data_IF_989582562675
#
_entry.id   IF_989582562675
#
_cell.length_a   1.000
_cell.length_b   1.000
_cell.length_c   1.000
_cell.angle_alpha   90.00
_cell.angle_beta   90.00
_cell.angle_gamma   90.00
#
_symmetry.space_group_name_H-M   'P 1'
#
loop_
_entity.id
_entity.type
_entity.pdbx_description
1 polymer ?
#
# COMPACT_ATOMS: atom_id res chain seq x y z
N UNK A 1 12.39 0.08 -3.16
CA UNK A 1 11.10 0.35 -3.64
C UNK A 1 9.79 -0.30 -2.79
N UNK A 2 9.85 -1.72 -2.05
CA UNK A 2 8.61 -1.96 -1.38
C UNK A 2 7.59 -1.17 -0.69
N UNK A 3 7.97 -0.49 0.03
CA UNK A 3 7.30 0.37 0.81
C UNK A 3 6.45 1.57 0.19
N UNK A 4 6.92 2.13 -0.94
CA UNK A 4 6.19 2.74 -2.38
C UNK A 4 5.09 1.87 -2.66
N UNK A 5 5.16 0.74 -3.10
CA UNK A 5 4.45 -0.44 -3.14
C UNK A 5 3.26 -0.78 -2.61
N UNK A 6 3.59 -1.29 -0.96
CA UNK A 6 2.88 -0.98 -0.28
C UNK A 6 1.55 0.70 -0.26
N UNK A 7 2.03 1.25 -0.19
CA UNK A 7 1.47 2.73 -0.13
C UNK A 7 0.06 2.55 -1.19
N UNK A 8 1.03 2.10 -2.71
CA UNK A 8 0.10 1.85 -3.95
C UNK A 8 -1.01 1.07 -3.25
N UNK A 9 -0.26 -0.02 -3.11
CA UNK A 9 -1.22 -1.36 -2.52
C UNK A 9 -2.73 -0.91 -1.58
N UNK A 10 -2.46 0.23 -0.79
CA UNK A 10 -3.22 0.79 0.86
C UNK A 10 -4.58 1.49 -0.70
N UNK A 11 -3.60 2.50 -1.31
CA UNK A 11 -4.21 3.37 -2.10
C UNK A 11 -5.30 2.76 -2.95
N UNK A 12 -4.95 2.19 -3.77
CA UNK A 12 -5.97 0.84 -5.25
C UNK A 12 -6.88 0.27 -4.13
N UNK A 13 -6.54 -0.27 -3.01
CA UNK A 13 -7.53 -1.26 -2.29
C UNK A 13 -8.99 -0.28 -1.51
N UNK A 14 -8.24 1.17 -1.36
CA UNK A 14 -9.11 1.64 -0.68
C UNK A 14 -10.61 2.54 -1.78
N UNK A 15 -9.40 2.88 -2.57
CA UNK A 15 -10.09 3.57 -3.68
C UNK A 15 -9.61 2.95 -5.49
N UNK A 16 -10.58 1.83 -5.83
CA UNK A 16 -10.52 0.69 -6.86
C UNK A 16 -10.81 2.01 -8.28
N UNK A 17 -11.99 2.91 -7.81
CA UNK A 17 -12.36 3.58 -9.22
C UNK A 17 -11.73 4.71 -9.26
N UNK A 18 -10.81 4.77 -8.87
CA UNK A 18 -9.40 6.07 -8.70
C UNK A 18 -9.12 6.03 -10.03
N UNK A 19 -8.75 6.70 -10.90
CA UNK A 19 -8.19 7.18 -12.21
C UNK A 19 -6.39 7.57 -11.67
N UNK A 20 -5.73 6.26 -12.12
CA UNK A 20 -4.23 6.66 -11.69
C UNK A 20 -3.78 6.78 -13.60
N UNK A 21 -2.42 7.68 -13.86
CA UNK A 21 -2.30 8.24 -15.22
C UNK A 21 -0.73 7.80 -14.56
N UNK A 22 0.51 7.56 -16.20
CA UNK A 22 1.44 7.70 -15.96
C UNK A 22 2.28 8.73 -16.01
N UNK A 23 2.71 9.44 -14.53
CA UNK A 23 3.58 10.89 -15.14
C UNK A 23 4.40 11.26 -16.24
N UNK A 24 4.91 10.60 -17.11
CA UNK A 24 4.60 10.60 -18.83
C UNK A 24 4.27 10.57 -19.76
N UNK A 25 2.92 9.83 -19.38
CA UNK A 25 1.86 9.70 -20.39
C UNK A 25 0.51 9.79 -19.66
N UNK A 26 0.21 10.84 -19.40
CA UNK A 26 -0.83 11.68 -18.45
C UNK A 26 -2.14 11.50 -19.56
N UNK A 27 -1.86 11.42 -20.42
CA UNK A 27 -3.54 11.36 -21.42
C UNK A 27 -3.69 9.51 -20.97
N UNK A 28 -2.72 8.45 -20.66
CA UNK A 28 -3.53 7.13 -20.62
C UNK A 28 -3.83 7.13 -19.23
N UNK A 29 -5.26 7.39 -18.85
CA UNK A 29 -5.72 6.67 -17.33
C UNK A 29 -6.12 5.71 -17.52
N UNK A 30 -6.64 4.94 -16.70
CA UNK A 30 -7.04 3.60 -16.00
C UNK A 30 -7.33 3.60 -14.57
N UNK A 31 -7.95 2.78 -13.97
CA UNK A 31 -8.52 2.43 -12.85
C UNK A 31 -7.49 1.86 -12.09
N UNK A 32 -7.66 2.47 -10.59
CA UNK A 32 -6.82 1.80 -9.79
C UNK A 32 -6.62 0.10 -9.68
N UNK A 33 -8.15 -0.41 -9.35
CA UNK A 33 -7.84 -2.00 -9.54
C UNK A 33 -7.29 -2.59 -10.83
N UNK A 34 -7.77 -1.93 -12.18
CA UNK A 34 -6.50 -2.18 -13.22
C UNK A 34 -5.07 -1.84 -13.02
N UNK A 35 -5.17 -1.32 -12.50
CA UNK A 35 -3.02 -0.53 -12.53
C UNK A 35 -3.10 -1.72 -11.33
N UNK A 36 -3.13 -1.95 -9.89
CA UNK A 36 -2.52 -3.26 -9.07
C UNK A 36 -2.56 -4.84 -9.56
N UNK A 37 -3.89 -4.73 -10.50
CA UNK A 37 -3.90 -6.16 -11.00
C UNK A 37 -2.79 -6.47 -12.07
N UNK A 38 -2.37 -5.51 -12.75
CA UNK A 38 -1.40 -5.52 -13.76
C UNK A 38 -0.21 -5.44 -13.09
N UNK A 39 0.05 -4.72 -12.28
CA UNK A 39 1.44 -4.51 -11.49
C UNK A 39 1.87 -6.05 -10.79
N UNK A 40 0.72 -6.28 -10.07
CA UNK A 40 0.87 -7.90 -9.35
C UNK A 40 1.07 -8.84 -10.40
N UNK A 41 0.31 -8.78 -11.29
CA UNK A 41 0.89 -10.25 -12.51
C UNK A 41 2.05 -9.77 -13.27
N UNK A 42 2.74 -8.73 -13.41
CA UNK A 42 3.83 -8.10 -14.01
C UNK A 42 4.70 -8.66 -13.15
N UNK A 43 4.85 -8.31 -11.69
CA UNK A 43 5.91 -8.69 -10.45
C UNK A 43 6.29 -10.23 -10.43
N UNK A 44 4.71 -10.77 -10.67
CA UNK A 44 4.70 -12.57 -10.60
C UNK A 44 5.27 -13.16 -11.62
N UNK A 45 5.09 -12.42 -12.93
CA UNK A 45 5.83 -12.80 -13.89
C UNK A 45 7.54 -12.79 -14.22
N UNK A 46 7.34 -11.64 -13.54
CA UNK A 46 8.92 -10.91 -13.56
C UNK A 46 9.86 -12.10 -12.44
N UNK A 47 9.20 -12.49 -11.53
CA UNK A 47 9.52 -12.88 -10.45
C UNK A 47 9.60 -15.21 -11.18
N UNK A 48 8.78 -15.43 -11.25
CA UNK A 48 8.97 -16.94 -12.01
C UNK A 48 10.04 -16.71 -13.10
N UNK A 49 10.22 -15.71 -14.13
CA UNK A 49 11.13 -15.89 -15.18
C UNK A 49 12.41 -15.54 -14.59
N UNK A 50 12.42 -15.08 -13.38
CA UNK A 50 13.72 -14.74 -12.86
C UNK A 50 14.32 -13.56 -13.42
N UNK A 51 13.71 -12.24 -13.53
CA UNK A 51 13.94 -10.87 -14.19
C UNK A 51 14.87 -10.23 -12.52
N UNK A 52 15.99 -10.04 -13.00
CA UNK A 52 17.34 -9.06 -12.13
C UNK A 52 17.04 -7.83 -12.31
N UNK A 53 15.98 -7.16 -13.21
CA UNK A 53 16.65 -5.58 -13.30
C UNK A 53 15.57 -4.83 -12.18
N UNK A 54 14.21 -5.43 -11.35
CA UNK A 54 13.24 -4.61 -10.73
C UNK A 54 13.15 -5.65 -9.54
N UNK A 55 13.03 -5.21 -8.62
CA UNK A 55 13.41 -5.86 -7.34
C UNK A 55 11.97 -6.53 -6.95
N UNK A 56 11.26 -7.24 -8.20
CA UNK A 56 9.70 -8.20 -7.83
C UNK A 56 9.37 -8.54 -7.08
N UNK A 57 10.00 -9.43 -5.93
CA UNK A 57 9.59 -10.05 -4.98
C UNK A 57 9.53 -9.01 -3.24
N UNK A 58 10.41 -7.62 -3.47
CA UNK A 58 9.95 -6.34 -2.56
C UNK A 58 8.70 -5.76 -2.87
N UNK A 59 8.37 -5.67 -4.30
CA UNK A 59 7.32 -4.94 -4.83
C UNK A 59 6.05 -5.81 -4.69
N UNK A 60 5.87 -7.10 -4.94
CA UNK A 60 4.82 -8.26 -4.25
C UNK A 60 4.67 -7.99 -2.43
N UNK A 61 5.03 -8.02 -2.26
CA UNK A 61 5.70 -7.98 -0.54
C UNK A 61 5.22 -6.92 -0.37
N UNK A 62 5.58 -5.63 -0.79
CA UNK A 62 5.21 -4.96 -0.45
C UNK A 62 3.71 -4.74 -0.84
N UNK A 63 3.08 -4.83 -1.85
CA UNK A 63 1.54 -4.51 -2.43
C UNK A 63 0.48 -5.68 -1.74
N UNK A 64 0.99 -6.40 -1.09
CA UNK A 64 0.57 -7.75 -0.41
C UNK A 64 0.34 -7.14 1.34
N UNK A 65 1.08 -6.66 1.49
CA UNK A 65 1.38 -5.82 3.10
C UNK A 65 0.38 -4.62 2.84
N UNK A 66 0.56 -3.96 1.84
CA UNK A 66 -0.66 -2.95 1.86
C UNK A 66 -2.09 -2.86 1.74
N UNK A 67 -2.67 -4.42 0.69
CA UNK A 67 -3.47 -4.58 0.78
C UNK A 67 -4.15 -5.84 2.18
N UNK A 68 -3.25 -5.77 3.06
CA UNK A 68 -3.78 -6.36 4.08
C UNK A 68 -4.04 -5.59 5.22
N UNK A 69 -2.86 -4.75 4.94
CA UNK A 69 -2.69 -3.29 5.92
C UNK A 69 -4.63 -2.83 6.00
N UNK A 70 -4.76 -2.63 4.88
CA UNK A 70 -6.36 -1.82 4.46
C UNK A 70 -7.50 -3.00 4.80
N UNK A 71 -6.99 -4.15 4.44
CA UNK A 71 -8.25 -4.97 4.97
C UNK A 71 -8.04 -5.57 6.42
N UNK A 72 -7.31 -5.49 7.52
CA UNK A 72 -6.88 -6.10 8.73
C UNK A 72 -6.09 -5.37 9.55
N UNK A 73 -5.46 -5.05 8.92
CA UNK A 73 -3.97 -4.35 9.87
C UNK A 73 -4.18 -3.22 10.62
N UNK A 74 -5.12 -2.15 9.83
CA UNK A 74 -5.61 -0.55 10.22
C UNK A 74 -6.39 -0.83 11.40
N UNK A 75 -7.55 -1.88 11.80
CA UNK A 75 -8.35 -2.07 12.42
C UNK A 75 -7.61 -2.65 13.92
N UNK A 76 -6.91 -3.58 13.23
CA UNK A 76 -6.26 -4.05 15.04
C UNK A 76 -5.09 -3.31 15.28
N UNK A 77 -4.67 -2.39 14.64
CA UNK A 77 -3.42 -1.64 15.25
C UNK A 77 -4.13 -0.47 15.71
N UNK A 78 -5.28 0.07 14.91
CA UNK A 78 -5.66 1.22 15.90
C UNK A 78 -6.32 1.07 17.04
N UNK A 79 -6.82 0.36 17.21
CA UNK A 79 -7.29 -0.41 18.41
C UNK A 79 -6.38 -0.94 19.83
N UNK A 80 -5.29 -1.43 19.37
CA UNK A 80 -4.31 -1.47 20.35
C UNK A 80 -3.55 -0.32 20.88
N UNK A 81 -3.66 1.06 19.65
CA UNK A 81 -3.00 2.42 20.02
C UNK A 81 -3.40 2.97 20.46
N UNK A 82 -5.19 2.76 20.58
CA UNK A 82 -5.43 3.94 20.94
C UNK A 82 -5.48 3.88 22.84
N UNK A 83 -5.27 2.73 23.60
CA UNK A 83 -4.77 2.82 25.21
C UNK A 83 -3.56 3.69 25.18
N UNK A 84 -2.29 3.76 24.33
CA UNK A 84 -0.96 4.56 24.45
C UNK A 84 -1.73 6.09 24.16
N UNK A 85 -2.25 6.32 22.91
CA UNK A 85 -2.43 7.38 22.69
C UNK A 85 -3.33 8.39 23.50
N UNK A 86 -4.12 7.66 24.27
CA UNK A 86 -5.16 8.22 25.39
C UNK A 86 -3.95 8.84 26.36
N UNK A 87 -2.94 7.60 26.81
CA UNK A 87 -2.09 7.86 28.04
C UNK A 87 -1.10 8.94 27.81
N UNK A 88 -0.71 9.19 26.40
CA UNK A 88 0.05 10.55 25.73
C UNK A 88 -1.09 11.55 25.90
N UNK A 89 -1.90 11.72 25.54
CA UNK A 89 -3.07 12.82 25.69
C UNK A 89 -3.02 13.02 27.57
N UNK A 90 -3.14 12.10 28.10
CA UNK A 90 -3.16 12.44 29.50
C UNK A 90 -2.03 12.78 30.21
N UNK A 91 -0.92 12.48 29.74
CA UNK A 91 0.20 13.13 30.65
C UNK A 91 0.45 14.22 29.49
N UNK A 92 -0.05 14.61 28.38
CA UNK A 92 0.63 15.88 27.71
C UNK A 92 -0.45 17.28 28.35
N UNK A 93 -1.75 16.57 29.03
CA UNK A 93 -2.10 17.35 29.14
C UNK A 93 -2.24 17.73 30.87
N UNK A 94 -1.46 16.58 31.75
CA UNK A 94 -1.02 17.03 32.93
C UNK A 94 0.41 18.35 32.92
N UNK A 95 1.06 18.06 31.92
CA UNK A 95 1.80 19.23 32.26
C UNK A 95 1.59 20.66 31.66
N UNK A 96 0.54 20.69 30.92
CA UNK A 96 0.20 22.43 30.49
C UNK A 96 0.06 22.75 31.82
#
# INVERSE_FOLDING_TARGET
SGSIMAILGVICTQYPDAELAIIFLPFLTFSAKTGIISMISFDLLGTIMRWRYLDHSAHLGGVFFGIFYVKYGSKFMWESLAPVVQCWHQLREKFK
#
